data_IF_687333263436
#
_entry.id   IF_687333263436
#
_cell.length_a   1.000
_cell.length_b   1.000
_cell.length_c   1.000
_cell.angle_alpha   90.00
_cell.angle_beta   90.00
_cell.angle_gamma   90.00
#
_symmetry.space_group_name_H-M   'P 1'
#
loop_
_entity.id
_entity.type
_entity.pdbx_description
1 polymer ?
#
# COMPACT_ATOMS: atom_id res chain seq x y z
N UNK A 1 1.42 -6.66 11.07
CA UNK A 1 2.22 -6.79 10.23
C UNK A 1 3.60 -7.66 11.08
N UNK A 2 3.55 -7.82 10.26
CA UNK A 2 4.77 -9.72 10.76
C UNK A 2 6.32 -8.52 9.55
N UNK A 3 7.45 -8.87 10.64
CA UNK A 3 8.57 -9.18 10.06
C UNK A 3 9.06 -10.20 9.16
N UNK A 4 9.94 -10.62 8.05
CA UNK A 4 10.29 -11.31 7.98
C UNK A 4 11.57 -12.01 8.69
N UNK A 5 12.21 -11.35 9.50
CA UNK A 5 13.53 -11.81 10.04
C UNK A 5 12.36 -12.40 11.41
N UNK A 6 11.32 -12.33 12.03
CA UNK A 6 10.78 -13.67 13.21
C UNK A 6 11.10 -14.44 12.01
N UNK A 7 9.95 -14.67 11.30
CA UNK A 7 9.95 -15.93 9.98
C UNK A 7 11.27 -16.75 9.83
N UNK A 8 12.27 -15.92 9.52
CA UNK A 8 13.37 -16.92 9.56
C UNK A 8 14.05 -16.94 11.08
N UNK A 9 14.00 -16.56 11.67
CA UNK A 9 13.76 -17.01 13.14
C UNK A 9 13.27 -18.45 13.38
N UNK A 10 12.05 -18.45 12.74
CA UNK A 10 11.31 -19.63 13.46
C UNK A 10 11.74 -20.72 12.39
N UNK A 11 11.65 -20.25 10.98
CA UNK A 11 11.71 -21.68 10.06
C UNK A 11 12.53 -20.52 8.77
N UNK A 12 13.64 -20.78 8.24
CA UNK A 12 14.74 -20.12 7.33
C UNK A 12 14.16 -21.06 5.72
N UNK A 13 13.39 -21.90 5.74
CA UNK A 13 12.98 -22.66 4.97
C UNK A 13 11.67 -21.89 4.11
N UNK A 14 10.77 -22.02 4.88
CA UNK A 14 9.67 -20.66 4.75
C UNK A 14 9.88 -19.56 4.65
N UNK A 15 10.63 -18.82 4.78
CA UNK A 15 10.91 -17.88 4.80
C UNK A 15 11.78 -17.51 3.36
N UNK A 16 12.22 -19.07 2.07
CA UNK A 16 12.79 -18.62 0.98
C UNK A 16 11.56 -18.85 0.31
N UNK A 17 11.06 -20.00 0.73
CA UNK A 17 9.92 -19.99 -0.26
C UNK A 17 8.66 -19.26 -0.40
N UNK A 18 8.45 -17.89 0.39
CA UNK A 18 7.96 -17.04 0.79
C UNK A 18 8.54 -15.86 -0.40
N UNK A 19 10.01 -15.66 -0.28
CA UNK A 19 10.26 -14.42 -1.28
C UNK A 19 10.18 -15.06 -2.64
N UNK A 20 10.25 -16.51 -3.03
CA UNK A 20 10.45 -16.93 -4.47
C UNK A 20 8.74 -17.18 -5.08
N UNK A 21 7.90 -17.62 -3.83
CA UNK A 21 6.36 -17.40 -4.55
C UNK A 21 5.18 -16.95 -3.74
N UNK A 22 5.41 -15.92 -3.04
CA UNK A 22 4.76 -14.80 -2.34
C UNK A 22 3.21 -14.67 -2.42
N UNK A 23 2.86 -14.90 -3.65
CA UNK A 23 1.75 -14.96 -4.02
C UNK A 23 0.68 -16.25 -3.64
N UNK A 24 0.93 -17.38 -3.63
CA UNK A 24 0.47 -18.72 -2.67
C UNK A 24 0.20 -18.57 -1.09
N UNK A 25 1.56 -18.33 -0.98
CA UNK A 25 2.26 -18.32 0.75
C UNK A 25 1.17 -17.02 1.06
N UNK A 26 1.04 -16.08 0.71
CA UNK A 26 0.27 -14.88 1.38
C UNK A 26 -1.23 -15.16 1.35
N UNK A 27 -2.16 -15.71 0.71
CA UNK A 27 -3.51 -16.42 0.94
C UNK A 27 -3.57 -17.21 1.77
N UNK A 28 -2.43 -18.11 1.87
CA UNK A 28 -2.43 -19.25 3.53
C UNK A 28 -2.05 -18.62 4.45
N UNK A 29 -1.40 -17.67 4.41
CA UNK A 29 -1.30 -16.25 5.71
C UNK A 29 -2.17 -15.91 6.02
N UNK A 30 -3.15 -15.33 5.34
CA UNK A 30 -4.22 -14.46 5.51
C UNK A 30 -5.14 -15.39 5.94
N UNK A 31 -5.48 -16.91 5.54
CA UNK A 31 -6.27 -17.56 5.78
C UNK A 31 -6.37 -18.45 7.84
N UNK A 32 -4.59 -18.60 7.78
CA UNK A 32 -4.32 -19.30 9.40
C UNK A 32 -4.91 -17.75 9.88
N UNK A 33 -4.10 -17.00 9.74
CA UNK A 33 -4.43 -15.73 10.68
C UNK A 33 -6.04 -15.32 10.84
N UNK A 34 -6.74 -15.79 10.07
CA UNK A 34 -8.37 -15.59 10.48
C UNK A 34 -8.82 -16.76 11.66
N UNK A 35 -8.52 -17.89 11.21
CA UNK A 35 -8.17 -19.04 12.11
C UNK A 35 -8.02 -18.96 12.77
N UNK A 36 -6.85 -18.14 13.73
CA UNK A 36 -6.28 -17.58 14.77
C UNK A 36 -6.78 -17.04 16.06
N UNK A 37 -7.42 -15.25 14.86
CA UNK A 37 -8.14 -14.52 15.26
C UNK A 37 -9.20 -15.09 15.64
N UNK A 38 -10.19 -16.05 15.11
CA UNK A 38 -11.54 -16.69 15.49
C UNK A 38 -11.19 -17.32 16.88
N UNK A 39 -10.12 -18.33 16.70
CA UNK A 39 -9.92 -19.17 17.81
C UNK A 39 -9.90 -18.20 19.59
N UNK A 40 -9.07 -17.02 19.06
CA UNK A 40 -9.18 -16.02 20.00
C UNK A 40 -10.11 -15.42 20.40
N UNK A 41 -11.50 -14.91 19.54
CA UNK A 41 -12.56 -14.54 19.33
C UNK A 41 -13.40 -15.40 20.63
N UNK A 42 -13.96 -16.78 20.18
CA UNK A 42 -14.66 -17.57 20.40
C UNK A 42 -14.09 -17.65 21.72
N UNK A 43 -12.86 -17.32 22.67
CA UNK A 43 -13.02 -17.50 23.89
C UNK A 43 -13.09 -16.22 24.63
N UNK A 44 -13.29 -14.96 23.84
CA UNK A 44 -13.76 -13.45 24.19
C UNK A 44 -15.41 -13.27 24.03
N UNK A 45 -16.29 -13.05 23.31
CA UNK A 45 -17.39 -12.91 23.24
C UNK A 45 -18.67 -13.79 22.63
N UNK A 46 -19.23 -14.50 23.34
CA UNK A 46 -21.15 -15.45 22.96
C UNK A 46 -21.56 -14.44 21.94
N UNK A 47 -21.56 -12.79 21.17
CA UNK A 47 -22.14 -12.66 19.77
C UNK A 47 -21.06 -12.77 18.62
N UNK A 48 -21.63 -13.86 18.00
CA UNK A 48 -21.17 -14.13 16.30
C UNK A 48 -20.99 -12.47 15.85
N UNK A 49 -20.19 -11.83 15.98
CA UNK A 49 -19.49 -10.97 15.00
C UNK A 49 -19.27 -11.41 13.45
N UNK A 50 -19.19 -10.77 12.67
CA UNK A 50 -18.71 -11.61 11.15
C UNK A 50 -17.45 -10.83 11.67
N UNK A 51 -16.06 -11.66 10.92
CA UNK A 51 -14.66 -11.46 10.60
C UNK A 51 -14.39 -11.66 9.91
N UNK A 52 -14.17 -10.10 9.36
CA UNK A 52 -13.82 -9.59 8.15
C UNK A 52 -12.56 -10.06 7.88
N UNK A 53 -11.64 -10.73 6.92
CA UNK A 53 -10.94 -10.57 5.70
C UNK A 53 -9.46 -10.20 6.93
N UNK A 54 -8.59 -10.66 7.53
CA UNK A 54 -7.50 -9.80 7.97
C UNK A 54 -6.56 -10.18 6.50
N UNK A 55 -5.59 -8.30 6.67
CA UNK A 55 -5.17 -8.35 5.72
C UNK A 55 -3.98 -8.27 6.62
N UNK A 56 -2.66 -9.14 6.00
CA UNK A 56 -1.60 -9.07 6.44
C UNK A 56 -0.30 -8.18 5.95
N UNK A 57 0.32 -7.29 6.50
CA UNK A 57 1.61 -6.41 5.82
C UNK A 57 3.05 -6.96 6.31
N UNK A 58 3.61 -7.13 5.24
CA UNK A 58 5.07 -7.64 5.32
C UNK A 58 5.94 -6.67 5.32
N UNK A 59 6.99 -6.72 5.94
CA UNK A 59 8.06 -5.78 6.58
C UNK A 59 9.03 -6.83 6.32
N UNK A 60 10.31 -6.25 5.61
CA UNK A 60 10.90 -6.52 4.80
C UNK A 60 13.06 -5.89 4.81
N UNK A 61 13.39 -6.11 5.98
CA UNK A 61 14.59 -5.19 6.46
C UNK A 61 15.95 -5.48 5.26
N UNK A 62 15.81 -6.92 4.03
CA UNK A 62 16.93 -6.75 3.05
C UNK A 62 17.19 -5.41 2.15
N UNK A 63 18.23 -5.18 1.62
CA UNK A 63 18.44 -4.00 0.92
C UNK A 63 16.98 -3.38 -0.03
N UNK A 64 17.34 -2.55 -0.63
CA UNK A 64 16.50 -1.84 -1.53
C UNK A 64 16.97 -2.05 -2.68
N UNK A 65 16.42 -3.05 -3.81
CA UNK A 65 16.63 -3.08 -5.48
C UNK A 65 16.44 -1.63 -6.21
N UNK A 66 17.22 -1.06 -6.97
CA UNK A 66 17.31 0.10 -7.95
C UNK A 66 16.08 -0.39 -8.90
N UNK A 67 15.03 0.24 -9.29
CA UNK A 67 13.87 0.35 -10.35
C UNK A 67 14.87 -0.70 -11.78
N UNK A 68 16.59 -0.12 -11.70
CA UNK A 68 16.98 -0.03 -13.44
C UNK A 68 17.08 -1.54 -13.38
N UNK A 69 17.49 -2.14 -12.12
CA UNK A 69 18.29 -3.97 -11.34
C UNK A 69 17.52 -4.51 -11.63
N UNK A 70 16.25 -4.44 -12.21
CA UNK A 70 14.64 -5.21 -11.60
C UNK A 70 14.87 -5.80 -13.16
N UNK A 71 14.97 -7.63 -12.91
CA UNK A 71 15.17 -7.79 -14.46
C UNK A 71 14.03 -9.27 -14.17
N UNK A 72 13.53 -9.82 -15.61
CA UNK A 72 13.03 -10.77 -15.80
C UNK A 72 13.21 -11.85 -14.58
N UNK A 73 14.17 -12.01 -14.08
CA UNK A 73 14.47 -13.23 -13.31
C UNK A 73 14.12 -12.65 -11.98
N UNK A 74 13.20 -12.11 -11.07
CA UNK A 74 12.48 -11.20 -10.70
C UNK A 74 11.12 -11.17 -10.72
N UNK A 75 10.70 -11.35 -11.37
CA UNK A 75 9.04 -11.66 -11.76
C UNK A 75 8.08 -12.75 -10.96
N UNK A 76 7.24 -12.31 -10.37
CA UNK A 76 6.33 -13.38 -9.40
C UNK A 76 7.37 -13.46 -8.21
N UNK A 77 8.72 -12.87 -7.74
CA UNK A 77 9.13 -12.76 -6.43
C UNK A 77 8.82 -11.40 -5.98
N UNK A 78 9.05 -11.95 -4.27
CA UNK A 78 9.04 -10.63 -3.71
C UNK A 78 10.33 -9.16 -3.86
N UNK A 79 10.22 -8.16 -3.99
CA UNK A 79 11.40 -6.89 -4.30
C UNK A 79 11.04 -6.23 -3.14
N UNK A 80 11.97 -5.79 -3.05
CA UNK A 80 11.90 -3.94 -1.89
C UNK A 80 12.83 -3.44 -2.87
N UNK A 81 11.76 -1.76 -3.07
CA UNK A 81 12.22 -1.09 -3.55
C UNK A 81 12.13 0.23 -2.78
N UNK A 82 12.99 1.31 -2.67
CA UNK A 82 12.91 2.89 -2.71
C UNK A 82 12.67 3.58 -3.53
N UNK A 83 12.02 4.61 -3.03
CA UNK A 83 11.27 5.39 -4.57
C UNK A 83 10.54 6.76 -3.65
N UNK A 84 10.36 7.77 -4.60
CA UNK A 84 9.54 9.08 -4.23
C UNK A 84 8.27 8.63 -5.10
N UNK A 85 6.61 8.87 -4.08
CA UNK A 85 5.51 9.04 -5.14
C UNK A 85 5.35 9.81 -5.76
N UNK A 86 5.35 10.11 -7.02
CA UNK A 86 4.71 10.84 -7.67
C UNK A 86 3.57 11.35 -7.96
N UNK A 87 2.59 10.24 -8.03
CA UNK A 87 0.99 10.56 -7.95
C UNK A 87 0.43 9.07 -7.41
N UNK A 88 -0.48 9.82 -6.62
CA UNK A 88 -2.18 8.95 -6.81
C UNK A 88 -3.16 8.38 -7.31
N UNK A 89 -3.31 8.11 -8.29
CA UNK A 89 -4.84 7.52 -8.15
C UNK A 89 -6.14 7.69 -7.05
N UNK A 90 -7.10 7.87 -7.56
CA UNK A 90 -8.10 7.70 -6.57
C UNK A 90 -8.60 7.00 -6.31
N UNK A 91 -9.22 6.16 -5.16
CA UNK A 91 -9.51 4.80 -4.95
C UNK A 91 -10.50 4.35 -5.70
N UNK A 92 -10.67 3.12 -6.30
CA UNK A 92 -11.40 2.36 -6.91
C UNK A 92 -11.78 1.22 -6.09
N UNK A 93 -12.97 0.72 -6.46
CA UNK A 93 -13.37 -0.97 -5.95
C UNK A 93 -13.22 -1.83 -6.84
N UNK A 94 -12.73 -2.93 -6.61
CA UNK A 94 -12.71 -4.03 -7.22
C UNK A 94 -13.03 -5.14 -6.86
N UNK A 95 -13.90 -6.16 -7.45
CA UNK A 95 -14.83 -7.32 -7.17
C UNK A 95 -13.62 -8.47 -6.35
N UNK A 96 -13.48 -9.29 -5.56
CA UNK A 96 -12.78 -10.16 -4.95
C UNK A 96 -13.46 -11.21 -5.37
N UNK A 97 -14.64 -10.96 -4.67
CA UNK A 97 -15.95 -12.54 -5.27
C UNK A 97 -16.75 -11.81 -5.77
N UNK A 98 -16.99 -12.93 -7.52
CA UNK A 98 -17.87 -12.49 -8.12
C UNK A 98 -19.12 -13.10 -8.18
N UNK A 99 -20.30 -12.82 -8.08
CA UNK A 99 -21.19 -13.36 -8.30
C UNK A 99 -22.31 -12.52 -10.06
N UNK A 100 -22.54 -14.09 -10.72
CA UNK A 100 -22.82 -14.10 -11.90
C UNK A 100 -24.25 -14.45 -11.71
N UNK A 101 -25.00 -13.55 -12.60
CA UNK A 101 -26.40 -14.46 -13.10
C UNK A 101 -26.85 -14.44 -14.15
N UNK A 102 -27.71 -15.38 -14.77
CA UNK A 102 -27.76 -16.13 -16.26
C UNK A 102 -28.69 -15.28 -16.27
N UNK A 103 -28.95 -14.95 -18.04
CA UNK A 103 -29.54 -13.71 -18.31
C UNK A 103 -31.12 -14.94 -18.82
N UNK A 104 -30.71 -15.84 -18.59
CA UNK A 104 -31.94 -16.98 -19.72
C UNK A 104 -32.70 -18.12 -18.46
N UNK A 105 -31.52 -18.47 -17.74
CA UNK A 105 -32.10 -19.43 -16.90
C UNK A 105 -31.96 -18.62 -15.40
N UNK A 106 -31.79 -17.62 -15.63
CA UNK A 106 -31.47 -16.55 -13.79
C UNK A 106 -30.99 -17.68 -12.63
N UNK A 107 -30.60 -18.32 -13.28
CA UNK A 107 -29.22 -19.43 -12.48
C UNK A 107 -28.14 -18.25 -11.35
N UNK A 108 -27.97 -18.56 -10.36
CA UNK A 108 -27.16 -17.74 -9.84
C UNK A 108 -25.97 -18.15 -9.73
N UNK A 109 -24.80 -17.70 -9.90
CA UNK A 109 -23.22 -18.43 -9.73
C UNK A 109 -22.58 -17.83 -8.40
N UNK A 110 -22.86 -18.17 -7.33
CA UNK A 110 -21.97 -17.33 -6.47
C UNK A 110 -20.48 -16.93 -6.10
N UNK A 111 -19.84 -16.65 -5.47
CA UNK A 111 -18.68 -16.58 -5.04
C UNK A 111 -17.73 -17.11 -5.97
N UNK A 112 -17.90 -16.75 -7.01
CA UNK A 112 -16.60 -16.73 -8.32
C UNK A 112 -15.19 -15.95 -7.75
N UNK A 113 -14.24 -16.83 -7.60
CA UNK A 113 -12.88 -15.68 -7.07
C UNK A 113 -12.08 -15.67 -7.84
N UNK A 114 -12.07 -14.06 -7.90
CA UNK A 114 -11.03 -12.92 -8.87
C UNK A 114 -9.64 -13.27 -8.61
N UNK A 115 -8.96 -13.81 -9.30
CA UNK A 115 -7.24 -13.55 -8.73
C UNK A 115 -7.05 -11.89 -8.61
N UNK A 116 -6.35 -11.92 -7.50
CA UNK A 116 -5.42 -10.39 -7.41
C UNK A 116 -4.90 -10.03 -8.20
N UNK A 117 -5.04 -8.73 -9.18
CA UNK A 117 -4.38 -8.30 -9.68
C UNK A 117 -5.11 -7.70 -10.93
N UNK A 118 -4.52 -6.49 -11.62
CA UNK A 118 -4.94 -5.99 -12.26
C UNK A 118 -5.79 -6.88 -13.79
N UNK A 119 -5.82 -7.62 -13.60
CA UNK A 119 -6.39 -8.35 -14.39
C UNK A 119 -7.94 -8.76 -14.87
N UNK A 120 -8.12 -8.44 -15.96
CA UNK A 120 -9.96 -8.72 -16.19
C UNK A 120 -9.87 -10.30 -15.48
N UNK A 121 -11.47 -10.27 -15.25
CA UNK A 121 -12.18 -11.93 -15.03
C UNK A 121 -12.62 -12.29 -16.39
N UNK A 122 -12.50 -13.19 -16.86
CA UNK A 122 -12.83 -13.73 -18.46
C UNK A 122 -14.15 -14.17 -17.71
N UNK A 123 -15.22 -13.94 -18.37
CA UNK A 123 -16.66 -14.67 -18.10
C UNK A 123 -17.19 -15.65 -18.66
N UNK A 124 -17.35 -17.02 -17.97
CA UNK A 124 -17.29 -18.14 -18.88
C UNK A 124 -18.71 -18.39 -19.47
N UNK A 125 -18.07 -18.71 -20.65
CA UNK A 125 -19.00 -18.97 -22.02
C UNK A 125 -20.29 -19.65 -22.09
N UNK A 126 -20.11 -20.57 -21.21
CA UNK A 126 -21.41 -22.07 -21.43
C UNK A 126 -21.87 -21.77 -20.08
N UNK A 127 -23.17 -21.93 -19.52
CA UNK A 127 -24.24 -22.21 -18.36
C UNK A 127 -24.26 -23.47 -18.11
N UNK A 128 -24.01 -23.31 -16.56
CA UNK A 128 -23.52 -25.17 -15.72
C UNK A 128 -24.92 -25.76 -15.74
N UNK A 129 -26.26 -24.73 -16.22
CA UNK A 129 -27.75 -25.38 -15.88
C UNK A 129 -27.72 -25.84 -16.83
N UNK A 130 -27.14 -26.10 -18.10
CA UNK A 130 -27.38 -26.23 -19.51
C UNK A 130 -27.24 -27.68 -19.53
N UNK A 131 -26.64 -28.19 -18.90
CA UNK A 131 -25.75 -29.96 -18.36
C UNK A 131 -27.45 -30.57 -17.79
N UNK A 132 -28.15 -30.28 -17.02
CA UNK A 132 -28.63 -31.18 -16.28
C UNK A 132 -30.53 -31.23 -17.07
N UNK A 133 -30.67 -32.02 -17.79
CA UNK A 133 -31.69 -32.82 -18.17
C UNK A 133 -33.31 -32.39 -18.54
N UNK A 134 -33.50 -30.86 -17.83
CA UNK A 134 -34.66 -30.17 -18.02
C UNK A 134 -35.03 -29.39 -19.03
N UNK A 135 -35.95 -29.18 -19.41
CA UNK A 135 -37.23 -28.66 -20.47
C UNK A 135 -36.71 -27.23 -20.36
N UNK A 136 -35.91 -26.38 -20.00
CA UNK A 136 -35.77 -25.48 -19.82
C UNK A 136 -34.73 -24.71 -21.12
N UNK A 137 -35.37 -24.00 -22.16
CA UNK A 137 -34.29 -23.33 -23.43
C UNK A 137 -32.82 -22.73 -22.86
N UNK A 138 -32.22 -24.14 -24.13
CA UNK A 138 -30.91 -23.60 -24.23
C UNK A 138 -30.09 -22.44 -24.14
N UNK A 139 -29.64 -21.62 -23.12
CA UNK A 139 -28.79 -20.78 -23.12
C UNK A 139 -27.77 -20.45 -24.00
N UNK A 140 -27.79 -19.12 -24.49
CA UNK A 140 -27.10 -18.85 -25.42
C UNK A 140 -25.64 -18.79 -25.09
N UNK A 141 -24.42 -18.59 -25.99
CA UNK A 141 -22.94 -18.31 -25.43
C UNK A 141 -23.05 -16.99 -24.83
N UNK A 142 -22.49 -17.01 -23.87
CA UNK A 142 -22.07 -15.70 -23.07
C UNK A 142 -23.33 -15.01 -22.29
N UNK A 143 -24.63 -15.78 -21.99
CA UNK A 143 -25.80 -15.46 -21.24
C UNK A 143 -25.49 -14.16 -19.51
N UNK A 144 -23.70 -14.44 -19.09
CA UNK A 144 -23.87 -13.83 -17.87
C UNK A 144 -23.34 -12.44 -17.64
N UNK A 145 -24.26 -12.19 -16.78
CA UNK A 145 -24.04 -10.46 -16.48
C UNK A 145 -23.65 -10.19 -14.84
N UNK A 146 -22.77 -9.88 -14.63
CA UNK A 146 -22.27 -9.37 -13.17
C UNK A 146 -23.63 -8.73 -12.31
N UNK A 147 -23.77 -9.40 -11.35
CA UNK A 147 -24.48 -8.84 -10.46
C UNK A 147 -23.87 -7.55 -9.21
N UNK A 148 -23.49 -6.75 -8.98
CA UNK A 148 -22.87 -5.64 -8.18
C UNK A 148 -23.41 -6.05 -7.00
N UNK A 149 -24.46 -6.02 -6.35
CA UNK A 149 -25.04 -6.09 -5.18
C UNK A 149 -24.41 -7.12 -4.68
N UNK A 150 -24.17 -8.07 -4.94
CA UNK A 150 -23.71 -9.64 -4.60
C UNK A 150 -22.22 -9.90 -4.62
N UNK A 151 -21.71 -8.83 -4.97
CA UNK A 151 -20.17 -8.82 -5.37
C UNK A 151 -19.82 -8.53 -3.81
N UNK A 152 -18.52 -9.33 -3.40
CA UNK A 152 -17.92 -8.62 -2.33
C UNK A 152 -16.66 -7.67 -3.28
N UNK A 153 -16.50 -6.35 -2.92
CA UNK A 153 -15.08 -5.49 -3.43
C UNK A 153 -14.68 -5.31 -2.36
N UNK A 154 -13.47 -4.73 -2.71
CA UNK A 154 -12.98 -4.50 -2.09
C UNK A 154 -11.84 -2.51 -2.49
N UNK A 155 -11.13 -1.80 -1.77
CA UNK A 155 -11.11 -0.71 -2.27
C UNK A 155 -9.15 -1.12 -3.00
N UNK A 156 -9.21 -0.48 -4.06
CA UNK A 156 -7.95 -0.69 -4.37
C UNK A 156 -7.53 1.05 -5.18
N UNK A 157 -6.01 1.21 -5.05
CA UNK A 157 -5.72 2.35 -5.78
C UNK A 157 -4.61 2.35 -6.15
N UNK A 158 -3.81 2.76 -7.55
CA UNK A 158 -2.46 3.01 -8.10
C UNK A 158 -1.98 3.99 -7.64
N UNK A 159 -0.68 3.33 -7.40
CA UNK A 159 0.32 4.56 -7.04
C UNK A 159 1.52 4.65 -7.76
N UNK A 160 2.41 5.59 -8.15
CA UNK A 160 3.65 6.10 -9.32
C UNK A 160 4.79 6.20 -8.72
N UNK A 161 5.43 4.86 -8.15
CA UNK A 161 7.19 5.36 -7.64
C UNK A 161 7.66 5.54 -9.00
N UNK A 162 8.87 6.93 -8.31
CA UNK A 162 10.20 6.85 -9.63
C UNK A 162 11.44 6.78 -8.50
N UNK A 163 12.37 6.59 -9.35
CA UNK A 163 13.22 6.42 -8.71
C UNK A 163 13.55 7.33 -7.86
N UNK A 164 14.72 7.54 -6.88
CA UNK A 164 15.44 8.44 -5.72
C UNK A 164 16.48 8.92 -6.75
N UNK A 165 16.59 10.46 -6.43
CA UNK A 165 17.76 11.35 -7.14
C UNK A 165 19.06 10.83 -7.40
N UNK A 166 19.42 10.21 -6.01
CA UNK A 166 20.42 9.83 -5.54
C UNK A 166 21.49 8.36 -6.29
N UNK A 167 20.13 7.82 -6.57
CA UNK A 167 20.17 6.44 -7.45
C UNK A 167 20.51 6.74 -8.89
N UNK A 168 20.14 7.76 -9.06
CA UNK A 168 20.02 7.87 -10.96
C UNK A 168 21.47 8.09 -11.28
N UNK A 169 21.87 7.78 -12.41
CA UNK A 169 23.27 8.02 -13.02
C UNK A 169 23.34 9.35 -14.02
N UNK A 170 23.97 10.03 -13.47
CA UNK A 170 24.54 11.35 -14.07
C UNK A 170 24.01 11.28 -16.00
N UNK A 171 22.90 11.78 -16.67
CA UNK A 171 22.74 12.04 -18.02
C UNK A 171 21.28 11.33 -18.46
N UNK A 172 20.91 10.56 -17.90
CA UNK A 172 19.50 9.84 -17.97
C UNK A 172 18.54 10.15 -16.89
N UNK A 173 17.47 10.15 -17.39
CA UNK A 173 15.91 10.39 -16.91
C UNK A 173 15.68 9.63 -15.68
N UNK A 174 14.98 9.54 -14.69
CA UNK A 174 14.56 8.71 -13.58
C UNK A 174 13.49 8.10 -14.26
N UNK A 175 13.44 6.57 -14.30
CA UNK A 175 12.49 5.42 -14.56
C UNK A 175 11.10 5.79 -13.32
N UNK A 176 9.95 5.26 -13.37
CA UNK A 176 8.79 5.14 -12.62
C UNK A 176 8.55 3.87 -13.03
N UNK A 177 7.68 3.44 -11.78
CA UNK A 177 6.67 1.91 -11.80
C UNK A 177 5.47 2.38 -11.30
N UNK A 178 4.28 1.47 -11.95
CA UNK A 178 3.06 1.36 -11.54
C UNK A 178 3.28 0.92 -9.72
N UNK A 179 3.04 1.54 -8.79
CA UNK A 179 1.98 0.01 -7.96
C UNK A 179 0.18 0.21 -7.67
N UNK A 180 0.93 -1.06 -7.14
CA UNK A 180 -0.92 -1.64 -7.01
C UNK A 180 -1.30 -1.64 -5.66
N UNK A 181 -1.62 -0.78 -5.06
CA UNK A 181 -1.99 -0.94 -3.48
C UNK A 181 -3.55 -1.97 -3.16
N UNK A 182 -4.19 -2.41 -2.25
CA UNK A 182 -5.00 -3.35 -2.05
C UNK A 182 -5.59 -2.47 -0.41
N UNK A 183 -7.22 -2.37 -0.40
CA UNK A 183 -7.43 -2.52 1.32
C UNK A 183 -6.58 -0.98 2.05
N UNK A 184 -6.46 -1.89 3.36
CA UNK A 184 -5.70 -0.52 4.41
C UNK A 184 -4.29 0.05 3.64
N UNK A 185 -3.83 -0.45 2.77
CA UNK A 185 -2.68 0.08 1.69
C UNK A 185 -3.55 1.43 0.77
N UNK A 186 -4.69 1.68 1.00
CA UNK A 186 -4.93 2.93 0.39
C UNK A 186 -4.94 4.05 0.91
N UNK A 187 -4.92 5.63 0.30
CA UNK A 187 -4.57 6.83 1.00
C UNK A 187 -3.79 6.52 2.32
N UNK A 188 -2.74 6.13 2.37
CA UNK A 188 -1.65 6.11 3.50
C UNK A 188 -0.46 6.84 2.94
N UNK A 189 -0.16 7.30 1.70
CA UNK A 189 0.73 7.97 1.23
C UNK A 189 0.60 8.92 0.57
N UNK A 190 0.47 10.46 0.73
CA UNK A 190 0.71 11.15 0.16
C UNK A 190 1.85 11.39 -1.40
N UNK A 191 1.44 12.25 -2.22
CA UNK A 191 2.32 12.55 -3.62
C UNK A 191 3.39 13.03 -3.20
N UNK A 192 5.11 13.01 -3.32
CA UNK A 192 5.68 14.05 -2.80
C UNK A 192 6.57 12.97 -1.90
N UNK A 193 6.28 12.12 -1.21
CA UNK A 193 6.98 11.42 -0.35
C UNK A 193 7.85 10.30 -0.62
N UNK A 194 9.01 10.08 0.12
CA UNK A 194 9.74 9.22 -0.09
C UNK A 194 9.43 7.73 0.77
N UNK A 195 9.38 6.49 0.21
CA UNK A 195 8.83 5.49 0.13
C UNK A 195 9.72 4.46 0.43
N UNK A 196 9.85 3.14 0.87
CA UNK A 196 10.28 1.68 1.13
C UNK A 196 9.63 1.14 0.64
N UNK A 197 8.98 0.50 -0.59
CA UNK A 197 8.05 -0.59 -0.66
C UNK A 197 8.19 -1.88 -0.94
N UNK A 198 7.37 -2.83 -0.10
CA UNK A 198 7.85 -4.29 -0.40
C UNK A 198 6.69 -4.85 -1.04
N UNK A 199 7.24 -5.63 -2.23
CA UNK A 199 5.74 -6.16 -2.95
C UNK A 199 6.33 -6.76 -3.75
N UNK A 200 5.46 -7.50 -4.91
CA UNK A 200 5.74 -8.56 -5.79
C UNK A 200 5.58 -8.03 -7.00
N UNK A 201 6.80 -8.55 -7.57
CA UNK A 201 6.99 -7.85 -9.60
C UNK A 201 6.61 -8.76 -10.12
N UNK A 202 5.05 -8.28 -10.81
CA UNK A 202 4.23 -8.55 -12.01
C UNK A 202 4.02 -8.26 -13.23
N UNK A 203 3.84 -8.64 -14.40
CA UNK A 203 3.71 -8.20 -15.66
C UNK A 203 1.87 -8.09 -15.58
N UNK A 204 1.62 -7.26 -16.22
CA UNK A 204 -0.08 -7.73 -16.73
C UNK A 204 -0.16 -7.48 -18.12
N UNK A 205 -0.81 -8.17 -19.20
CA UNK A 205 -0.62 -8.25 -20.64
C UNK A 205 -1.80 -7.03 -20.99
N UNK A 206 -1.06 -6.22 -22.08
CA UNK A 206 -1.31 -5.19 -22.17
C UNK A 206 -2.42 -5.40 -23.16
N UNK A 207 -3.91 -5.80 -23.26
CA UNK A 207 -5.38 -6.21 -23.68
C UNK A 207 -5.25 -5.19 -24.51
N UNK A 208 -4.35 -5.22 -25.77
CA UNK A 208 -4.80 -4.34 -27.15
C UNK A 208 -6.57 -4.05 -27.43
N UNK A 209 -6.87 -3.40 -26.44
CA UNK A 209 -8.28 -3.31 -26.98
C UNK A 209 -8.52 -2.23 -28.21
N UNK A 210 -8.13 -3.06 -29.32
CA UNK A 210 -8.40 -2.37 -30.59
C UNK A 210 -9.53 -2.78 -31.28
N UNK A 211 -10.02 -1.66 -31.09
CA UNK A 211 -11.33 -0.74 -32.08
C UNK A 211 -11.29 -1.42 -33.70
N UNK A 212 -12.33 -2.18 -33.87
CA UNK A 212 -12.44 -2.55 -35.59
C UNK A 212 -12.07 -1.07 -36.48
N UNK A 213 -10.63 -1.51 -37.15
CA UNK A 213 -10.65 -0.97 -38.12
C UNK A 213 -9.27 -1.31 -38.48
N UNK A 214 -9.31 -1.65 -39.90
CA UNK A 214 -8.05 -1.88 -40.95
C UNK A 214 -7.08 -2.93 -40.17
N UNK A 215 -6.52 -4.08 -40.90
CA UNK A 215 -6.27 -4.69 -40.96
C UNK A 215 -4.51 -4.38 -41.91
N UNK A 216 -3.72 -3.60 -41.05
CA UNK A 216 -2.10 -3.85 -41.40
C UNK A 216 -1.79 -3.34 -39.56
N UNK A 217 -0.48 -4.74 -39.81
CA UNK A 217 0.52 -4.47 -38.39
C UNK A 217 -0.19 -5.36 -37.29
N UNK A 218 -0.27 -6.24 -37.51
CA UNK A 218 -0.20 -7.45 -35.91
C UNK A 218 1.97 -7.74 -36.15
N UNK A 219 2.16 -6.87 -35.19
CA UNK A 219 3.51 -7.78 -34.53
C UNK A 219 3.45 -6.72 -33.30
N UNK A 220 2.63 -6.62 -31.66
CA UNK A 220 2.87 -5.74 -30.80
C UNK A 220 2.62 -7.41 -30.13
N UNK A 221 2.94 -8.52 -30.60
CA UNK A 221 3.07 -10.18 -29.30
C UNK A 221 4.10 -10.24 -28.29
N UNK A 222 3.92 -9.81 -27.55
CA UNK A 222 4.34 -10.42 -25.95
C UNK A 222 4.91 -9.19 -25.47
N UNK A 223 4.23 -7.85 -26.18
CA UNK A 223 4.95 -6.73 -24.88
C UNK A 223 3.88 -6.52 -23.77
N UNK A 224 4.46 -6.65 -22.49
CA UNK A 224 3.71 -6.61 -21.04
C UNK A 224 4.02 -5.56 -20.19
N UNK A 225 3.24 -4.62 -19.75
CA UNK A 225 3.42 -3.74 -18.85
C UNK A 225 3.78 -4.13 -17.39
N UNK A 226 4.92 -4.25 -16.78
CA UNK A 226 5.42 -4.39 -15.45
C UNK A 226 4.12 -3.65 -14.46
N UNK A 227 3.97 -4.26 -13.76
CA UNK A 227 3.37 -3.46 -11.82
C UNK A 227 3.92 -4.45 -10.77
N UNK A 228 4.02 -3.34 -9.61
CA UNK A 228 3.94 -4.10 -8.66
C UNK A 228 2.99 -4.25 -7.25
N UNK A 229 2.76 -5.43 -7.10
CA UNK A 229 1.34 -5.36 -6.07
C UNK A 229 2.54 -5.36 -4.95
N UNK A 230 1.51 -4.02 -4.06
CA UNK A 230 2.33 -3.60 -2.87
C UNK A 230 1.86 -4.79 -1.51
N UNK A 231 2.69 -5.20 -0.67
CA UNK A 231 2.42 -6.10 0.85
C UNK A 231 2.60 -5.31 1.31
N UNK A 232 3.31 -4.99 1.74
CA UNK A 232 3.93 -3.20 2.66
C UNK A 232 4.47 -2.30 2.10
N UNK A 233 4.10 -1.13 3.27
CA UNK A 233 4.84 0.48 2.74
C UNK A 233 5.75 0.58 4.16
N UNK A 234 6.53 1.22 3.97
CA UNK A 234 7.30 2.01 5.14
C UNK A 234 7.83 3.48 4.63
N UNK A 235 6.79 4.34 5.32
CA UNK A 235 7.55 5.48 4.75
C UNK A 235 8.84 6.18 5.73
N UNK A 236 9.74 6.64 4.77
CA UNK A 236 11.06 6.88 5.37
C UNK A 236 10.88 8.27 6.43
N UNK A 237 11.17 8.16 7.50
CA UNK A 237 10.93 9.62 7.73
C UNK A 237 12.49 10.08 8.69
N UNK A 238 13.48 9.52 7.64
CA UNK A 238 14.90 10.06 7.65
C UNK A 238 15.41 11.06 5.96
N UNK A 239 15.21 11.91 6.99
CA UNK A 239 16.00 12.86 5.50
C UNK A 239 15.34 14.42 5.73
N UNK A 240 16.24 15.17 4.86
CA UNK A 240 15.73 16.51 4.74
C UNK A 240 14.61 16.65 3.87
N UNK A 241 13.13 16.84 3.53
CA UNK A 241 12.13 17.54 3.01
C UNK A 241 10.58 16.84 3.04
N UNK A 242 10.59 16.67 4.66
CA UNK A 242 9.62 16.08 4.59
C UNK A 242 8.18 16.76 4.45
N UNK A 243 7.00 16.86 4.13
CA UNK A 243 5.46 16.88 4.36
C UNK A 243 5.11 15.85 5.19
N UNK A 244 4.77 16.12 6.51
CA UNK A 244 3.92 14.89 7.48
C UNK A 244 2.74 14.23 7.19
N UNK A 245 2.79 13.24 6.41
CA UNK A 245 1.42 12.52 6.54
C UNK A 245 2.78 11.06 6.85
N UNK A 246 1.93 10.79 8.27
CA UNK A 246 3.15 9.29 8.72
C UNK A 246 1.55 8.42 9.15
N UNK A 247 1.22 7.90 8.15
CA UNK A 247 0.32 6.56 8.71
C UNK A 247 1.30 5.29 8.41
N UNK A 248 2.26 5.35 9.38
CA UNK A 248 3.08 3.91 9.45
C UNK A 248 3.16 4.31 10.96
N UNK A 249 2.43 2.83 11.70
CA UNK A 249 2.56 2.46 13.33
C UNK A 249 3.96 1.62 12.89
N UNK A 250 4.93 2.03 13.46
CA UNK A 250 6.38 1.85 13.96
C UNK A 250 5.91 1.11 15.11
N UNK A 251 5.22 -0.20 15.70
CA UNK A 251 5.07 -0.74 16.98
C UNK A 251 6.33 -1.26 16.90
N UNK A 252 7.80 -0.23 17.72
CA UNK A 252 8.99 -0.75 18.45
C UNK A 252 8.00 -1.35 19.67
N UNK A 253 9.16 -2.65 19.61
CA UNK A 253 8.88 -3.26 20.98
C UNK A 253 8.65 -2.78 22.56
N UNK A 254 7.85 -2.60 22.95
CA UNK A 254 8.21 -2.28 24.48
C UNK A 254 7.17 -2.96 25.14
N UNK A 255 7.29 -4.46 26.36
CA UNK A 255 6.55 -4.66 26.85
C UNK A 255 5.49 -4.11 27.76
N UNK A 256 4.06 -5.28 27.68
CA UNK A 256 3.56 -5.48 28.65
C UNK A 256 2.92 -4.16 29.84
N UNK A 257 2.14 -3.59 29.91
CA UNK A 257 0.85 -3.03 30.82
C UNK A 257 -0.66 -2.97 30.18
N UNK A 258 -1.33 -3.71 30.72
CA UNK A 258 -2.76 -3.56 30.15
C UNK A 258 -3.57 -2.31 31.39
N UNK A 259 -4.16 -1.28 31.47
CA UNK A 259 -4.72 -0.52 31.88
C UNK A 259 -5.57 0.27 31.32
N UNK A 260 -6.91 -0.38 31.51
CA UNK A 260 -8.32 0.89 31.30
C UNK A 260 -8.52 2.00 32.00
N UNK A 261 -8.76 2.99 31.03
CA UNK A 261 -9.01 4.29 31.54
C UNK A 261 -9.97 5.17 30.53
N UNK A 262 -11.13 5.47 30.42
CA UNK A 262 -11.57 6.17 29.49
C UNK A 262 -11.24 7.79 30.09
N UNK A 263 -10.83 8.63 29.26
CA UNK A 263 -11.47 10.04 29.47
C UNK A 263 -11.32 10.92 28.41
N UNK A 264 -12.11 11.42 27.64
CA UNK A 264 -12.44 12.71 26.51
C UNK A 264 -11.30 13.32 26.36
N UNK A 265 -10.67 13.90 25.27
CA UNK A 265 -10.05 15.04 24.61
C UNK A 265 -10.35 15.39 23.52
N UNK A 266 -10.40 16.56 23.50
CA UNK A 266 -11.24 17.27 22.30
C UNK A 266 -11.13 17.18 20.46
N UNK A 267 -11.64 17.79 19.91
CA UNK A 267 -11.14 17.52 18.55
C UNK A 267 -11.04 19.12 18.16
N UNK A 268 -10.05 19.46 17.85
CA UNK A 268 -8.94 20.46 16.42
C UNK A 268 -8.15 19.82 15.77
N UNK A 269 -8.70 19.67 14.61
CA UNK A 269 -8.04 19.55 13.11
C UNK A 269 -6.54 20.04 13.32
N UNK A 270 -5.83 19.04 12.80
CA UNK A 270 -4.44 19.27 12.40
C UNK A 270 -4.10 18.09 11.61
N UNK A 271 -3.61 18.30 10.24
CA UNK A 271 -2.94 17.61 9.75
C UNK A 271 -1.80 16.45 10.15
N UNK A 272 -1.84 15.47 10.26
CA UNK A 272 -0.92 14.40 10.87
C UNK A 272 -0.11 14.23 11.75
N UNK A 273 -0.83 13.80 12.99
CA UNK A 273 0.13 13.92 14.13
C UNK A 273 0.92 12.84 14.24
N UNK A 274 1.99 12.96 14.28
CA UNK A 274 2.85 11.99 14.24
C UNK A 274 3.19 11.41 15.86
N UNK A 275 3.25 9.91 15.87
CA UNK A 275 3.43 9.00 17.13
C UNK A 275 5.41 9.57 17.19
N UNK A 276 5.43 10.77 18.08
CA UNK A 276 6.59 10.90 18.84
C UNK A 276 6.70 10.12 19.67
N UNK A 277 7.60 9.25 20.37
CA UNK A 277 7.70 8.57 21.77
C UNK A 277 7.80 10.28 23.08
N UNK A 278 7.25 9.26 23.80
CA UNK A 278 7.44 10.26 25.40
C UNK A 278 9.11 10.76 25.35
N UNK A 279 9.77 10.06 24.68
CA UNK A 279 11.49 9.93 25.40
C UNK A 279 11.68 11.55 24.29
N UNK A 280 11.66 11.11 23.04
CA UNK A 280 11.77 12.41 21.92
C UNK A 280 11.21 13.75 22.14
N UNK A 281 9.86 13.71 22.51
CA UNK A 281 8.79 14.65 22.97
C UNK A 281 9.82 15.65 24.34
N UNK A 282 10.30 14.59 25.56
CA UNK A 282 11.16 15.04 26.42
C UNK A 282 12.43 15.97 25.74
N UNK A 283 12.90 14.74 25.26
CA UNK A 283 14.56 15.72 24.63
C UNK A 283 13.87 16.99 24.04
N UNK A 284 12.80 16.82 23.38
CA UNK A 284 12.80 18.28 22.12
C UNK A 284 12.07 19.49 23.60
N UNK A 285 11.19 19.25 24.65
CA UNK A 285 11.28 20.50 25.74
C UNK A 285 12.27 20.48 26.56
N UNK A 286 13.22 19.29 26.61
CA UNK A 286 15.13 19.85 27.22
C UNK A 286 15.48 20.79 26.38
N UNK A 287 15.52 20.54 25.25
CA UNK A 287 16.14 21.61 24.41
C UNK A 287 15.37 23.15 24.29
N UNK A 288 14.06 23.00 24.06
CA UNK A 288 13.13 24.26 24.36
C UNK A 288 13.45 24.84 25.16
N UNK A 289 13.92 24.46 26.32
CA UNK A 289 14.23 24.97 28.02
C UNK A 289 15.50 25.66 28.08
N UNK A 290 16.48 25.14 27.09
CA UNK A 290 18.06 25.73 27.47
C UNK A 290 17.67 27.22 26.67
N UNK A 291 18.50 28.00 27.31
CA UNK A 291 18.60 29.53 26.95
C UNK A 291 19.34 29.49 25.28
N UNK A 292 20.18 28.85 25.31
CA UNK A 292 21.24 28.94 24.27
C UNK A 292 20.44 28.03 22.60
N UNK A 293 19.61 27.61 22.49
CA UNK A 293 18.43 27.13 21.46
C UNK A 293 19.11 27.98 20.35
N UNK A 294 18.53 29.16 20.36
CA UNK A 294 18.51 29.86 19.01
C UNK A 294 19.62 29.75 18.45
N UNK A 295 21.29 29.98 19.14
CA UNK A 295 22.65 30.01 18.69
C UNK A 295 23.09 28.54 18.38
N UNK A 296 22.59 27.31 18.87
CA UNK A 296 22.33 25.97 18.49
C UNK A 296 21.80 25.98 17.04
N UNK A 297 21.13 26.15 17.17
CA UNK A 297 20.04 25.79 15.70
C UNK A 297 20.64 26.64 14.50
N UNK A 298 21.17 27.81 14.79
CA UNK A 298 21.75 28.79 13.75
C UNK A 298 22.97 28.09 13.62
N UNK A 299 23.84 27.68 14.31
CA UNK A 299 24.94 26.67 14.20
C UNK A 299 25.14 26.02 13.59
N UNK A 300 23.38 25.06 13.49
CA UNK A 300 23.75 23.04 13.18
C UNK A 300 22.94 23.26 11.77
N UNK A 301 22.23 24.75 10.83
CA UNK A 301 21.68 24.56 9.57
C UNK A 301 23.20 24.32 8.75
N UNK A 302 24.29 24.92 9.21
CA UNK A 302 25.21 25.37 7.93
C UNK A 302 26.66 25.07 9.04
N UNK A 303 26.98 23.80 9.56
CA UNK A 303 28.09 23.61 10.35
C UNK A 303 29.31 24.03 9.46
N UNK A 304 29.50 23.71 8.15
CA UNK A 304 30.79 23.77 7.45
C UNK A 304 31.45 25.01 6.87
N UNK A 305 29.89 26.50 7.07
CA UNK A 305 30.72 27.41 7.04
C UNK A 305 30.67 28.62 7.95
N UNK A 306 31.74 29.40 7.74
CA UNK A 306 32.28 30.19 8.84
C UNK A 306 31.79 31.78 8.89
N UNK A 307 31.01 32.31 10.26
CA UNK A 307 30.73 34.05 9.68
C UNK A 307 29.42 33.74 9.62
N UNK A 308 28.62 34.69 9.88
CA UNK A 308 26.93 35.62 9.14
C UNK A 308 26.24 34.54 10.35
N UNK A 309 26.59 35.09 11.39
CA UNK A 309 25.05 34.59 12.38
C UNK A 309 24.15 35.12 11.84
N UNK A 310 24.03 36.07 11.89
CA UNK A 310 22.44 36.66 11.57
C UNK A 310 22.08 36.27 10.33
N UNK A 311 22.19 35.72 8.98
CA UNK A 311 21.75 35.18 7.85
C UNK A 311 21.49 33.50 8.36
N UNK A 312 22.13 33.26 9.18
CA UNK A 312 21.69 31.76 9.74
C UNK A 312 20.70 31.67 10.67
N UNK A 313 20.08 32.77 11.40
CA UNK A 313 19.36 33.08 12.51
C UNK A 313 18.19 33.26 11.62
N UNK A 314 18.05 33.98 10.75
CA UNK A 314 17.22 34.43 9.49
C UNK A 314 16.27 33.31 8.86
N UNK A 315 17.28 32.48 8.44
CA UNK A 315 17.31 31.13 7.83
C UNK A 315 16.38 29.76 8.94
N UNK A 316 16.89 29.97 10.13
CA UNK A 316 16.15 29.03 11.20
C UNK A 316 14.72 29.64 11.14
N UNK A 317 14.52 30.62 11.28
CA UNK A 317 13.30 31.46 11.68
C UNK A 317 12.52 31.19 10.14
N UNK A 318 12.81 30.88 9.30
CA UNK A 318 12.35 30.84 8.48
C UNK A 318 11.72 29.49 8.06
N UNK A 319 12.42 28.39 8.57
CA UNK A 319 12.48 27.27 8.49
C UNK A 319 11.07 26.71 9.40
N UNK A 320 10.55 27.30 10.58
CA UNK A 320 9.90 26.96 11.68
C UNK A 320 8.34 27.96 11.39
N UNK A 321 8.78 28.92 10.20
CA UNK A 321 8.05 29.41 9.75
C UNK A 321 7.04 30.80 10.42
N UNK A 322 5.95 31.11 10.36
CA UNK A 322 5.38 32.20 11.00
C UNK A 322 3.75 30.94 11.75
N UNK A 323 2.79 32.10 12.70
CA UNK A 323 1.73 31.23 12.79
C UNK A 323 0.41 31.56 11.86
N UNK A 324 0.02 30.78 11.37
CA UNK A 324 -1.40 31.22 10.20
C UNK A 324 -2.41 31.49 10.92
N UNK A 325 -2.46 32.95 10.78
CA UNK A 325 -3.84 33.82 11.50
C UNK A 325 -5.08 33.51 10.34
N UNK A 326 -6.09 33.02 10.77
CA UNK A 326 -7.04 32.96 10.12
C UNK A 326 -7.85 34.20 10.60
N UNK A 327 -8.07 34.98 9.51
CA UNK A 327 -9.19 36.13 9.63
C UNK A 327 -10.52 35.44 8.55
N UNK A 328 -11.15 35.25 9.80
CA UNK A 328 -12.83 34.58 9.18
C UNK A 328 -13.47 36.25 8.83
N UNK A 329 -13.03 36.32 7.20
CA UNK A 329 -14.38 37.06 7.06
C UNK A 329 -15.96 36.48 7.14
N UNK A 330 -16.81 37.27 8.01
CA UNK A 330 -17.96 36.92 7.96
C UNK A 330 -18.50 37.88 7.31
N UNK A 331 -19.37 37.23 6.16
CA UNK A 331 -19.68 38.21 4.75
C UNK A 331 -21.01 37.34 5.27
#
# INVERSE_FOLDING_TARGET
MVSLKDLGNFDSSLTQELVNRPTDYIHVFEEAATEVVEDLTKSRSESESIIDTCQILIDWEANSVSLREIRSEQVSKLIKMSGIIISASGIRAKAVKLSLQCRSCRQFLPNLPVKPGLEGYTLPRNCPSSQMGGAGARCPIDPFFIVPDKCLCVDYQILKLQETPETVPHGEMPRHVQLYCDRYLCEQVVPGNRVTVVGVYTIKSIASFKQKSSAQERANVGVRQPYVRVLGLLIDTEGPGRSGIVGTSAISSETGAFKSGASSFNKSTSTGASRLTEVEEDELRSLAASPDVFDRVANSIAPSIYGSLDIKKAIACLLFGGSRKRYSIVL
#
